data_IF_941438821237
#
_entry.id   IF_941438821237
#
_cell.length_a   1.000
_cell.length_b   1.000
_cell.length_c   1.000
_cell.angle_alpha   90.00
_cell.angle_beta   90.00
_cell.angle_gamma   90.00
#
_symmetry.space_group_name_H-M   'P 1'
#
loop_
_entity.id
_entity.type
_entity.pdbx_description
1 polymer ?
#
# COMPACT_ATOMS: atom_id res chain seq x y z
N UNK A 1 -30.52 -44.38 18.60
CA UNK A 1 -29.65 -43.62 18.42
C UNK A 1 -29.71 -41.86 18.48
N UNK A 2 -29.20 -41.42 19.66
CA UNK A 2 -30.02 -40.32 19.79
C UNK A 2 -29.25 -39.00 18.93
N UNK A 3 -30.31 -38.59 17.95
CA UNK A 3 -29.73 -37.43 17.68
C UNK A 3 -29.22 -36.30 18.73
N UNK A 4 -28.10 -35.98 18.87
CA UNK A 4 -27.83 -35.21 19.62
C UNK A 4 -28.54 -33.56 19.32
N UNK A 5 -28.96 -32.80 20.06
CA UNK A 5 -29.40 -31.37 19.58
C UNK A 5 -28.11 -31.09 19.27
N UNK A 6 -28.30 -29.90 17.76
CA UNK A 6 -27.28 -29.01 17.78
C UNK A 6 -27.43 -27.62 18.32
N UNK A 7 -26.50 -27.69 19.26
CA UNK A 7 -26.71 -26.15 19.95
C UNK A 7 -25.57 -25.43 18.94
N UNK A 8 -26.80 -24.20 19.14
CA UNK A 8 -26.09 -22.75 18.17
C UNK A 8 -24.41 -22.42 18.36
N UNK A 9 -24.06 -23.38 19.25
CA UNK A 9 -22.52 -22.53 19.80
C UNK A 9 -21.59 -23.94 18.43
N UNK A 10 -22.18 -24.70 18.04
CA UNK A 10 -21.73 -25.64 17.02
C UNK A 10 -22.00 -25.16 15.73
N UNK A 11 -22.94 -24.32 15.52
CA UNK A 11 -23.01 -23.70 14.19
C UNK A 11 -21.75 -22.73 13.93
N UNK A 12 -21.58 -21.35 15.22
CA UNK A 12 -20.76 -20.51 15.63
C UNK A 12 -19.53 -20.89 15.21
N UNK A 13 -18.99 -22.18 15.96
CA UNK A 13 -17.90 -23.03 15.35
C UNK A 13 -17.26 -22.98 13.78
N UNK A 14 -18.33 -23.82 13.82
CA UNK A 14 -18.36 -24.38 11.95
C UNK A 14 -18.27 -23.00 11.14
N UNK A 15 -18.90 -22.66 11.41
CA UNK A 15 -18.92 -20.68 10.90
C UNK A 15 -17.57 -20.40 10.68
N UNK A 16 -17.50 -20.17 11.71
CA UNK A 16 -15.26 -19.82 11.26
C UNK A 16 -14.89 -20.52 10.66
N UNK A 17 -14.79 -22.08 11.14
CA UNK A 17 -13.83 -22.58 10.45
C UNK A 17 -14.18 -22.88 8.60
N UNK A 18 -15.39 -22.68 8.60
CA UNK A 18 -15.52 -22.15 6.87
C UNK A 18 -14.84 -21.29 6.39
N UNK A 19 -15.23 -19.97 7.05
CA UNK A 19 -14.57 -18.48 6.59
C UNK A 19 -12.74 -18.73 6.79
N UNK A 20 -12.01 -19.44 7.48
CA UNK A 20 -11.13 -19.62 7.86
C UNK A 20 -10.43 -20.32 6.92
N UNK A 21 -11.07 -21.47 6.43
CA UNK A 21 -10.94 -22.32 5.05
C UNK A 21 -10.90 -21.49 3.75
N UNK A 22 -11.72 -20.98 3.61
CA UNK A 22 -12.51 -20.14 2.20
C UNK A 22 -10.95 -18.59 1.95
N UNK A 23 -10.96 -17.83 3.77
CA UNK A 23 -10.09 -17.10 3.22
C UNK A 23 -8.64 -17.40 4.02
N UNK A 24 -8.50 -18.27 4.21
CA UNK A 24 -6.77 -18.44 4.84
C UNK A 24 -6.62 -17.95 5.99
N UNK A 25 -8.17 -16.87 6.53
CA UNK A 25 -7.66 -15.96 7.96
C UNK A 25 -7.24 -16.50 8.95
N UNK A 26 -6.35 -16.09 9.59
CA UNK A 26 -6.14 -16.28 11.33
C UNK A 26 -7.39 -16.17 12.32
N UNK A 27 -7.87 -17.08 13.17
CA UNK A 27 -8.53 -16.74 13.68
C UNK A 27 -9.27 -15.87 14.88
N UNK A 28 -7.85 -15.13 14.30
CA UNK A 28 -8.11 -13.67 15.74
C UNK A 28 -8.48 -12.37 14.63
N UNK A 29 -8.24 -12.94 12.86
CA UNK A 29 -8.83 -11.81 12.13
C UNK A 29 -10.20 -11.84 11.75
N UNK A 30 -10.95 -12.98 12.24
CA UNK A 30 -12.21 -13.60 11.61
C UNK A 30 -13.02 -12.80 13.07
N UNK A 31 -14.25 -11.72 12.56
CA UNK A 31 -15.02 -11.15 13.54
C UNK A 31 -15.65 -11.91 14.27
N UNK A 32 -15.81 -12.34 15.75
CA UNK A 32 -16.80 -13.30 16.07
C UNK A 32 -18.20 -12.85 16.18
N UNK A 33 -18.36 -11.40 16.47
CA UNK A 33 -19.55 -10.38 16.23
C UNK A 33 -20.38 -10.51 15.04
N UNK A 34 -19.44 -10.06 14.00
CA UNK A 34 -19.66 -10.21 12.91
C UNK A 34 -20.40 -11.54 12.71
N UNK A 35 -19.48 -13.09 12.67
CA UNK A 35 -20.17 -14.50 12.52
C UNK A 35 -21.31 -14.52 13.39
N UNK A 36 -21.33 -14.37 14.47
CA UNK A 36 -22.82 -14.00 15.46
C UNK A 36 -23.54 -13.30 14.82
N UNK A 37 -23.84 -12.36 14.20
CA UNK A 37 -25.10 -11.24 13.75
C UNK A 37 -25.19 -11.95 12.70
N UNK A 38 -24.37 -12.89 11.54
CA UNK A 38 -25.06 -13.53 10.73
C UNK A 38 -26.05 -14.63 11.48
N UNK A 39 -25.36 -15.27 11.69
CA UNK A 39 -26.14 -17.00 12.12
C UNK A 39 -27.36 -16.19 13.24
N UNK A 40 -27.31 -14.96 14.15
CA UNK A 40 -28.56 -14.91 14.96
C UNK A 40 -29.64 -14.22 13.67
N UNK A 41 -29.59 -13.56 12.75
CA UNK A 41 -29.81 -13.88 11.78
C UNK A 41 -30.76 -14.37 10.96
N UNK A 42 -29.98 -15.19 10.72
CA UNK A 42 -30.42 -16.49 9.77
C UNK A 42 -31.88 -17.35 10.99
N UNK A 43 -30.82 -17.19 12.28
CA UNK A 43 -32.21 -18.22 13.66
C UNK A 43 -33.36 -17.47 13.36
N UNK A 44 -33.44 -15.89 13.25
CA UNK A 44 -34.62 -14.87 13.49
C UNK A 44 -35.62 -14.84 11.97
N UNK A 45 -34.95 -15.85 10.68
CA UNK A 45 -35.83 -15.95 9.92
C UNK A 45 -36.13 -17.11 9.37
N UNK A 46 -36.02 -18.13 10.98
CA UNK A 46 -36.83 -19.25 11.62
C UNK A 46 -35.98 -20.80 10.83
N UNK A 47 -34.89 -20.29 10.73
CA UNK A 47 -34.22 -21.50 10.31
C UNK A 47 -33.30 -22.29 11.45
N UNK A 48 -33.31 -23.65 11.33
CA UNK A 48 -32.84 -24.23 12.78
C UNK A 48 -31.44 -24.41 12.77
N UNK A 49 -30.93 -24.38 13.67
CA UNK A 49 -29.46 -24.75 14.06
C UNK A 49 -28.78 -25.89 13.06
N UNK A 50 -29.66 -27.22 13.32
CA UNK A 50 -29.18 -28.39 12.42
C UNK A 50 -28.61 -27.75 10.89
N UNK A 51 -29.79 -26.97 10.26
CA UNK A 51 -30.03 -26.72 9.21
C UNK A 51 -28.95 -26.23 8.42
N UNK A 52 -28.71 -24.80 9.55
CA UNK A 52 -27.70 -23.98 8.87
C UNK A 52 -26.24 -25.17 8.94
N UNK A 53 -25.96 -26.00 10.20
CA UNK A 53 -24.81 -26.92 10.23
C UNK A 53 -24.64 -27.81 9.05
N UNK A 54 -25.90 -28.16 8.13
CA UNK A 54 -25.81 -29.01 7.15
C UNK A 54 -25.41 -28.25 6.03
N UNK A 55 -25.95 -26.72 6.20
CA UNK A 55 -25.61 -25.93 4.99
C UNK A 55 -23.92 -25.59 4.73
N UNK A 56 -23.20 -25.35 6.10
CA UNK A 56 -21.76 -25.04 6.15
C UNK A 56 -21.00 -26.41 5.97
N UNK A 57 -21.88 -27.40 5.52
CA UNK A 57 -20.70 -28.53 5.16
C UNK A 57 -21.26 -28.54 4.00
N UNK A 58 -21.38 -28.05 3.04
CA UNK A 58 -21.69 -27.85 2.10
C UNK A 58 -20.57 -27.13 1.17
N UNK A 59 -19.68 -26.85 0.17
CA UNK A 59 -18.88 -26.18 -0.38
C UNK A 59 -19.70 -24.99 -0.97
N UNK A 60 -19.49 -23.75 -0.80
CA UNK A 60 -19.89 -22.69 -1.46
C UNK A 60 -21.13 -22.62 -1.31
N UNK A 61 -21.66 -22.58 -0.39
CA UNK A 61 -22.96 -22.31 -0.30
C UNK A 61 -23.61 -21.21 0.41
N UNK A 62 -24.63 -21.06 0.04
CA UNK A 62 -25.11 -18.77 0.19
C UNK A 62 -24.44 -19.11 1.50
N UNK A 63 -25.18 -19.62 2.63
CA UNK A 63 -24.55 -18.98 3.88
C UNK A 63 -23.16 -18.94 3.96
N UNK A 64 -22.41 -19.62 3.63
CA UNK A 64 -20.91 -19.48 3.39
C UNK A 64 -20.68 -18.00 2.68
N UNK A 65 -21.01 -17.65 2.00
CA UNK A 65 -20.88 -16.60 0.88
C UNK A 65 -21.48 -14.96 1.66
N UNK A 66 -22.57 -15.13 2.82
CA UNK A 66 -23.15 -14.11 3.47
C UNK A 66 -21.70 -13.75 4.51
N UNK A 67 -21.47 -15.44 5.29
CA UNK A 67 -20.22 -15.08 6.42
C UNK A 67 -19.01 -14.48 5.52
N UNK A 68 -18.58 -14.55 4.92
CA UNK A 68 -17.24 -14.12 3.72
C UNK A 68 -17.64 -12.77 4.09
N UNK A 69 -18.60 -12.31 3.61
CA UNK A 69 -19.32 -10.81 2.91
C UNK A 69 -19.28 -10.30 4.33
N UNK A 70 -19.47 -10.40 5.32
CA UNK A 70 -19.76 -9.95 6.93
C UNK A 70 -18.27 -10.07 7.52
N UNK A 71 -17.11 -10.82 7.17
CA UNK A 71 -15.90 -10.58 7.52
C UNK A 71 -14.78 -9.67 6.71
N UNK A 72 -15.00 -10.48 5.52
CA UNK A 72 -13.87 -9.33 4.84
C UNK A 72 -13.99 -7.71 5.09
N UNK A 73 -12.71 -7.16 5.25
CA UNK A 73 -12.48 -6.23 5.72
C UNK A 73 -12.20 -5.40 3.72
N UNK A 74 -12.85 -4.11 3.44
CA UNK A 74 -12.61 -3.59 2.34
C UNK A 74 -12.26 -1.81 2.37
N UNK A 75 -11.63 -1.55 3.59
CA UNK A 75 -11.00 -0.62 3.36
C UNK A 75 -9.98 0.25 2.09
N UNK A 76 -10.13 1.05 1.29
CA UNK A 76 -9.46 1.37 0.36
C UNK A 76 -10.00 2.50 -0.29
N UNK A 77 -8.80 3.24 -0.40
CA UNK A 77 -8.92 4.74 -1.36
C UNK A 77 -7.62 4.72 -2.53
N UNK A 78 -8.01 6.09 -3.03
CA UNK A 78 -6.55 6.09 -4.46
C UNK A 78 -5.39 6.72 -3.65
N UNK A 79 -4.76 5.93 -4.37
CA UNK A 79 -3.50 6.55 -4.04
C UNK A 79 -2.84 6.18 -2.93
N UNK A 80 -3.35 5.32 -1.84
CA UNK A 80 -3.15 5.01 -0.55
C UNK A 80 -1.84 4.50 -0.72
N UNK A 81 -0.65 4.86 0.26
CA UNK A 81 0.67 4.73 0.36
C UNK A 81 1.14 5.72 -1.23
N UNK A 82 1.94 6.71 -1.15
CA UNK A 82 1.62 7.43 -2.82
C UNK A 82 3.17 7.34 -2.54
N UNK A 83 4.49 6.61 -1.65
CA UNK A 83 5.64 6.42 -2.53
C UNK A 83 5.75 4.82 -3.42
N UNK A 84 4.68 4.13 -2.63
CA UNK A 84 4.68 3.26 -3.72
C UNK A 84 4.34 3.33 -5.16
N UNK A 85 3.48 4.53 -5.57
CA UNK A 85 3.33 4.65 -6.94
C UNK A 85 4.05 5.66 -7.58
N UNK A 86 4.83 6.72 -6.77
CA UNK A 86 5.87 6.72 -7.22
C UNK A 86 6.95 5.82 -7.20
N UNK A 87 7.64 5.13 -6.47
CA UNK A 87 8.02 3.40 -7.12
C UNK A 87 7.78 3.11 -8.66
N UNK A 88 6.22 2.43 -8.01
CA UNK A 88 5.72 2.46 -9.47
C UNK A 88 5.90 3.48 -11.00
N UNK A 89 6.23 4.50 -10.92
CA UNK A 89 6.12 5.55 -11.77
C UNK A 89 7.77 5.66 -12.15
N UNK A 90 8.64 5.91 -11.35
CA UNK A 90 9.80 6.14 -11.62
C UNK A 90 11.05 5.15 -11.93
N UNK A 91 10.24 3.38 -10.96
CA UNK A 91 11.53 2.41 -11.36
C UNK A 91 10.64 1.13 -11.58
N UNK A 92 9.60 0.69 -11.67
CA UNK A 92 9.01 -0.49 -12.15
C UNK A 92 8.48 -0.41 -13.35
N UNK A 93 8.12 0.74 -14.07
CA UNK A 93 7.58 1.06 -15.38
C UNK A 93 9.01 1.05 -16.43
N UNK A 94 10.05 1.96 -15.90
CA UNK A 94 11.09 2.12 -16.71
C UNK A 94 12.13 0.79 -16.97
N UNK A 95 12.01 0.28 -15.61
CA UNK A 95 12.45 -1.56 -15.50
C UNK A 95 11.86 -2.41 -16.57
N UNK A 96 10.36 -2.44 -16.88
CA UNK A 96 9.67 -2.88 -17.69
C UNK A 96 10.13 -2.46 -19.49
N UNK A 97 10.04 -1.26 -19.26
CA UNK A 97 10.02 -0.54 -20.82
C UNK A 97 11.82 -1.03 -21.20
N UNK A 98 12.37 -0.89 -19.96
CA UNK A 98 13.90 -1.73 -20.61
C UNK A 98 14.25 -2.87 -20.83
N UNK A 99 13.45 -4.03 -21.05
CA UNK A 99 13.22 -5.03 -21.40
C UNK A 99 12.56 -5.11 -22.89
N UNK A 100 12.32 -4.31 -22.95
CA UNK A 100 11.20 -4.13 -24.32
C UNK A 100 9.87 -4.66 -24.17
N UNK A 101 8.81 -4.65 -23.14
CA UNK A 101 7.59 -5.05 -23.08
C UNK A 101 6.98 -3.72 -23.86
N UNK A 102 6.05 -4.26 -24.42
CA UNK A 102 5.14 -3.42 -25.52
C UNK A 102 4.02 -3.54 -24.78
N UNK A 103 3.66 -4.34 -23.77
CA UNK A 103 2.01 -4.33 -22.79
C UNK A 103 2.85 -4.22 -21.30
N UNK A 104 2.46 -3.28 -20.52
CA UNK A 104 2.29 -3.06 -19.30
C UNK A 104 1.46 -3.68 -18.48
N UNK A 105 1.24 -4.98 -18.06
CA UNK A 105 0.61 -5.50 -17.11
C UNK A 105 0.53 -4.96 -15.51
N UNK A 106 -0.15 -4.74 -14.85
CA UNK A 106 -0.25 -4.47 -13.90
C UNK A 106 -1.31 -5.26 -12.70
N UNK A 107 -1.20 -5.91 -11.84
CA UNK A 107 -2.66 -6.77 -10.97
C UNK A 107 -2.44 -5.99 -9.51
N UNK A 108 -3.70 -5.59 -8.83
CA UNK A 108 -3.80 -4.93 -7.76
C UNK A 108 -5.00 -6.28 -7.37
N UNK A 109 -4.24 -7.12 -6.37
CA UNK A 109 -4.86 -8.43 -5.53
C UNK A 109 -5.20 -8.15 -4.06
N UNK A 110 -6.69 -8.51 -4.12
CA UNK A 110 -7.62 -7.99 -3.20
C UNK A 110 -7.83 -6.27 -2.89
N UNK A 111 -8.39 -6.36 -3.70
CA UNK A 111 -8.30 -4.76 -4.93
C UNK A 111 -9.72 -4.15 -4.09
N UNK A 112 -10.13 -4.96 -3.55
CA UNK A 112 -11.46 -4.40 -2.82
C UNK A 112 -12.35 -4.06 -3.62
N UNK A 113 -12.74 -2.44 -2.96
CA UNK A 113 -13.63 -1.63 -4.58
C UNK A 113 -12.71 -0.88 -5.11
N UNK A 114 -12.00 -1.42 -5.88
CA UNK A 114 -11.07 -1.01 -6.75
C UNK A 114 -10.15 -0.08 -6.74
N UNK A 115 -10.52 0.97 -5.60
CA UNK A 115 -9.62 2.67 -5.62
C UNK A 115 -7.90 2.08 -6.44
N UNK A 116 -7.34 0.91 -5.25
CA UNK A 116 -6.33 0.68 -6.00
C UNK A 116 -6.03 0.55 -7.11
N UNK A 117 -6.93 -0.37 -7.83
CA UNK A 117 -6.42 -0.70 -9.15
C UNK A 117 -6.44 0.22 -10.22
N UNK A 118 -7.34 1.43 -10.07
CA UNK A 118 -7.65 2.22 -10.77
C UNK A 118 -6.24 3.41 -10.84
N UNK A 119 -5.96 3.67 -9.24
CA UNK A 119 -4.46 4.04 -8.93
C UNK A 119 -3.38 3.90 -9.91
N UNK A 120 -3.05 2.12 -9.56
CA UNK A 120 -2.54 1.37 -10.81
C UNK A 120 -2.71 1.84 -12.08
N UNK A 121 -3.53 1.66 -12.62
CA UNK A 121 -4.24 1.91 -13.98
C UNK A 121 -3.94 3.06 -14.40
N UNK A 122 -4.06 4.50 -13.62
CA UNK A 122 -3.59 5.89 -14.23
C UNK A 122 -2.24 6.43 -14.13
N UNK A 123 -1.64 5.56 -13.26
CA UNK A 123 -0.17 5.61 -13.24
C UNK A 123 0.45 4.79 -13.91
N UNK A 124 0.17 3.76 -14.69
CA UNK A 124 0.24 2.95 -15.78
C UNK A 124 0.34 3.92 -16.72
N UNK A 125 -0.56 4.35 -17.41
CA UNK A 125 -1.57 4.87 -18.61
C UNK A 125 -1.00 6.61 -18.99
N UNK A 126 -0.06 7.41 -17.30
CA UNK A 126 0.66 7.88 -17.57
C UNK A 126 2.29 7.83 -18.04
N UNK A 127 2.72 6.57 -17.26
CA UNK A 127 3.87 6.30 -17.57
C UNK A 127 4.25 5.95 -18.75
N UNK A 128 3.58 5.18 -19.58
CA UNK A 128 2.88 4.68 -21.11
C UNK A 128 3.55 5.10 -22.08
N UNK A 129 4.67 5.40 -22.97
CA UNK A 129 5.07 5.67 -24.01
C UNK A 129 3.72 5.71 -24.88
N UNK A 130 3.99 6.81 -26.37
CA UNK A 130 3.04 5.84 -27.18
C UNK A 130 3.39 4.55 -27.73
N UNK A 131 2.39 3.91 -28.00
CA UNK A 131 2.59 2.24 -28.48
C UNK A 131 2.66 1.51 -27.64
N UNK A 132 2.81 1.56 -26.23
CA UNK A 132 3.07 0.36 -24.94
C UNK A 132 1.69 0.62 -24.66
N UNK A 133 1.03 -0.36 -24.42
CA UNK A 133 -0.32 -0.98 -24.21
C UNK A 133 -0.58 -0.81 -22.71
N UNK A 134 -1.58 -0.71 -21.82
CA UNK A 134 -1.48 -1.21 -20.38
C UNK A 134 -2.74 -2.00 -20.36
N UNK A 135 -2.29 -2.97 -19.55
CA UNK A 135 -3.57 -3.75 -18.79
C UNK A 135 -3.30 -3.90 -17.42
N UNK A 136 -4.50 -3.74 -16.79
CA UNK A 136 -4.80 -3.83 -14.70
C UNK A 136 -6.04 -4.95 -14.78
N UNK A 137 -5.46 -5.75 -14.02
CA UNK A 137 -6.31 -6.60 -13.18
C UNK A 137 -6.48 -6.49 -11.94
N UNK A 138 -7.70 -6.20 -11.59
CA UNK A 138 -8.23 -6.33 -10.47
C UNK A 138 -9.14 -7.78 -9.41
N UNK A 139 -8.60 -8.19 -8.65
CA UNK A 139 -8.81 -9.18 -7.91
C UNK A 139 -9.44 -9.11 -6.86
N UNK A 140 -10.56 -9.95 -6.22
CA UNK A 140 -10.99 -10.06 -4.85
C UNK A 140 -11.99 -11.15 -4.89
N UNK A 141 -12.28 -11.45 -3.19
CA UNK A 141 -12.99 -12.78 -2.94
C UNK A 141 -14.63 -12.23 -2.85
N UNK A 142 -14.45 -10.84 -2.87
CA UNK A 142 -15.99 -10.08 -2.56
C UNK A 142 -16.48 -9.57 -3.63
N UNK A 143 -17.60 -10.57 -4.03
CA UNK A 143 -18.28 -10.07 -5.64
C UNK A 143 -18.94 -8.72 -5.68
N UNK A 144 -19.73 -8.18 -4.47
CA UNK A 144 -20.78 -6.99 -4.61
C UNK A 144 -19.65 -5.72 -4.20
N UNK A 145 -18.10 -5.85 -3.83
CA UNK A 145 -16.77 -4.96 -4.09
C UNK A 145 -16.34 -4.63 -5.67
N UNK A 146 -16.42 -5.61 -6.23
CA UNK A 146 -16.44 -6.15 -8.00
C UNK A 146 -17.16 -5.43 -8.32
N UNK A 147 -18.16 -5.43 -8.03
CA UNK A 147 -19.90 -4.53 -8.39
C UNK A 147 -19.67 -3.29 -8.47
N UNK A 148 -19.37 -2.75 -7.27
CA UNK A 148 -18.69 -1.29 -7.25
C UNK A 148 -17.72 -1.10 -7.64
N UNK A 149 -16.62 -1.71 -7.86
CA UNK A 149 -15.36 -1.67 -8.58
C UNK A 149 -15.64 -1.19 -9.66
N UNK A 150 -16.74 -2.31 -10.37
CA UNK A 150 -16.91 -2.08 -11.77
C UNK A 150 -18.17 -1.16 -12.37
N UNK A 151 -18.85 -0.39 -11.49
CA UNK A 151 -19.58 0.56 -11.52
C UNK A 151 -18.44 2.13 -11.29
N UNK A 152 -17.39 1.94 -10.92
CA UNK A 152 -16.32 2.95 -10.86
C UNK A 152 -16.72 4.64 -10.23
N UNK A 153 -17.99 4.94 -9.66
CA UNK A 153 -18.70 5.42 -8.65
C UNK A 153 -18.17 6.20 -7.16
N UNK A 154 -17.25 6.96 -7.22
CA UNK A 154 -16.87 7.14 -5.37
C UNK A 154 -17.28 8.23 -4.65
N UNK A 155 -17.13 8.02 -3.96
CA UNK A 155 -17.90 9.06 -2.57
C UNK A 155 -16.55 9.71 -2.20
N UNK A 156 -16.24 11.08 -1.30
CA UNK A 156 -15.66 11.93 -0.64
C UNK A 156 -14.85 10.22 0.26
N UNK A 157 -14.87 9.60 0.88
CA UNK A 157 -13.91 8.74 1.41
C UNK A 157 -13.00 7.78 0.92
N UNK A 158 -13.18 7.68 -0.59
CA UNK A 158 -12.13 7.14 -1.69
C UNK A 158 -11.51 8.55 -1.52
N UNK A 159 -11.18 9.55 -1.31
CA UNK A 159 -10.75 10.69 -1.69
C UNK A 159 -9.89 11.20 -0.50
N UNK A 160 -9.84 10.34 0.68
CA UNK A 160 -9.86 11.18 1.89
C UNK A 160 -8.02 11.40 1.92
N UNK A 161 -7.07 10.80 1.22
CA UNK A 161 -5.87 10.69 1.52
C UNK A 161 -5.31 11.35 -0.42
N UNK A 162 -5.87 11.18 -1.34
CA UNK A 162 -5.71 11.44 -3.09
C UNK A 162 -4.79 12.63 -2.14
N UNK A 163 -3.96 13.07 -2.35
CA UNK A 163 -3.46 14.39 -2.47
C UNK A 163 -3.41 14.75 -3.67
N UNK A 164 -3.21 16.18 -4.35
CA UNK A 164 -3.47 16.66 -5.58
C UNK A 164 -2.66 15.19 -6.28
N UNK A 165 -3.50 14.75 -7.49
CA UNK A 165 -3.94 13.83 -8.26
C UNK A 165 -2.53 13.37 -8.29
N UNK A 166 -1.53 12.11 -8.28
CA UNK A 166 -0.42 11.75 -9.19
C UNK A 166 -0.64 11.37 -10.42
N UNK A 167 -1.86 11.20 -10.52
CA UNK A 167 -2.12 11.55 -12.42
C UNK A 167 -3.63 11.44 -12.15
N UNK A 168 -4.57 11.77 -13.18
CA UNK A 168 -5.67 12.01 -13.59
C UNK A 168 -6.38 10.09 -13.55
N UNK A 169 -7.49 10.48 -12.89
CA UNK A 169 -8.41 9.76 -12.68
C UNK A 169 -9.80 9.54 -12.43
N UNK A 170 -10.04 10.96 -12.54
CA UNK A 170 -11.64 10.73 -12.00
C UNK A 170 -12.07 12.41 -12.54
N UNK A 171 -13.52 12.41 -12.71
CA UNK A 171 -14.10 13.57 -12.59
C UNK A 171 -15.30 13.71 -12.17
N UNK A 172 -15.44 14.77 -11.17
CA UNK A 172 -16.96 14.64 -10.43
C UNK A 172 -18.39 15.03 -11.34
N UNK A 173 -19.50 13.86 -10.59
CA UNK A 173 -20.48 13.95 -11.18
C UNK A 173 -21.59 14.78 -10.40
N UNK A 174 -21.42 15.76 -9.69
CA UNK A 174 -22.23 15.91 -8.79
C UNK A 174 -22.33 15.34 -7.22
N UNK A 175 -22.78 15.98 -6.28
CA UNK A 175 -23.27 15.80 -5.05
C UNK A 175 -21.92 14.30 -3.87
N UNK A 176 -21.09 15.33 -3.84
CA UNK A 176 -19.27 14.73 -3.75
C UNK A 176 -19.15 13.58 -4.17
N UNK A 177 -19.81 13.29 -5.37
CA UNK A 177 -19.39 11.93 -6.17
C UNK A 177 -18.34 11.97 -7.43
N UNK A 178 -17.74 11.21 -7.66
CA UNK A 178 -16.71 10.84 -8.68
C UNK A 178 -17.09 10.00 -9.27
N UNK A 179 -17.03 10.16 -10.64
CA UNK A 179 -16.57 8.66 -11.98
C UNK A 179 -15.38 8.50 -12.28
N UNK A 180 -14.71 7.17 -12.33
CA UNK A 180 -13.29 7.35 -13.01
C UNK A 180 -13.64 7.43 -14.39
N UNK A 181 -12.66 7.88 -15.32
CA UNK A 181 -12.25 8.61 -16.55
C UNK A 181 -12.45 7.07 -16.97
N UNK A 182 -13.35 7.13 -18.79
CA UNK A 182 -13.17 5.92 -19.14
C UNK A 182 -11.90 5.23 -19.73
N UNK A 183 -11.19 6.27 -20.17
CA UNK A 183 -9.48 5.95 -20.47
C UNK A 183 -8.63 5.36 -19.27
N UNK A 184 -9.16 5.18 -18.34
CA UNK A 184 -8.30 4.31 -16.65
C UNK A 184 -9.84 3.18 -16.93
N UNK A 185 -10.81 3.13 -17.18
CA UNK A 185 -11.64 1.85 -17.21
C UNK A 185 -11.26 1.10 -17.95
N UNK A 186 -11.30 1.73 -19.42
CA UNK A 186 -11.02 0.83 -20.87
C UNK A 186 -9.63 -0.35 -20.56
N UNK A 187 -8.71 -0.11 -19.26
CA UNK A 187 -7.94 -0.65 -19.26
C UNK A 187 -7.84 -1.74 -18.08
N UNK A 188 -8.89 -1.56 -17.41
CA UNK A 188 -9.02 -1.90 -16.31
C UNK A 188 -10.19 -3.46 -16.22
N UNK A 189 -9.48 -4.60 -15.54
CA UNK A 189 -11.00 -5.52 -15.98
C UNK A 189 -10.81 -6.33 -14.35
N UNK A 190 -11.84 -6.56 -13.73
CA UNK A 190 -11.94 -6.91 -12.55
C UNK A 190 -12.43 -8.17 -12.58
N UNK A 191 -11.85 -9.66 -11.41
CA UNK A 191 -12.42 -11.05 -11.47
C UNK A 191 -12.47 -11.52 -10.51
N UNK A 192 -13.33 -12.12 -9.79
CA UNK A 192 -13.07 -12.68 -8.71
C UNK A 192 -11.40 -14.04 -8.54
N UNK A 193 -11.68 -13.60 -7.45
CA UNK A 193 -10.56 -14.13 -7.15
C UNK A 193 -9.41 -14.58 -5.87
N UNK A 194 -9.31 -15.74 -5.28
CA UNK A 194 -8.63 -16.13 -4.27
C UNK A 194 -7.13 -16.66 -4.24
N UNK A 195 -6.79 -16.06 -3.52
CA UNK A 195 -4.69 -15.47 -3.28
C UNK A 195 -4.32 -16.84 -2.64
N UNK A 196 -4.77 -17.73 -2.88
CA UNK A 196 -5.12 -19.24 -2.06
C UNK A 196 -5.15 -20.80 -3.21
N UNK A 197 -4.85 -19.59 -4.38
CA UNK A 197 -5.39 -20.48 -5.92
C UNK A 197 -4.58 -19.67 -6.51
N UNK A 198 -3.65 -20.74 -7.62
CA UNK A 198 -2.80 -19.92 -8.64
C UNK A 198 -3.29 -19.25 -9.71
N UNK A 199 -3.62 -17.69 -9.63
CA UNK A 199 -4.71 -17.25 -10.42
C UNK A 199 -4.00 -16.73 -11.50
N UNK A 200 -2.76 -16.76 -11.70
CA UNK A 200 -1.70 -16.56 -12.43
C UNK A 200 -1.53 -17.40 -13.73
N UNK A 201 -1.94 -18.67 -13.83
CA UNK A 201 -2.42 -19.89 -14.43
C UNK A 201 -3.35 -19.34 -15.21
N UNK A 202 -4.79 -18.46 -14.86
CA UNK A 202 -5.71 -18.35 -15.58
C UNK A 202 -5.59 -16.74 -16.59
N UNK A 203 -4.80 -15.85 -15.49
CA UNK A 203 -4.98 -14.13 -16.05
C UNK A 203 -3.63 -14.21 -16.66
N UNK A 204 -2.42 -15.30 -16.91
CA UNK A 204 -0.99 -14.81 -17.15
C UNK A 204 0.36 -14.21 -15.65
N UNK A 205 0.76 -13.88 -16.70
CA UNK A 205 1.75 -13.08 -15.57
C UNK A 205 2.15 -11.44 -15.89
N UNK A 206 2.83 -10.55 -14.54
CA UNK A 206 2.63 -9.65 -14.52
C UNK A 206 3.83 -8.57 -14.74
N UNK A 207 3.80 -6.92 -14.86
CA UNK A 207 5.10 -6.60 -14.71
C UNK A 207 5.40 -5.96 -12.77
N UNK A 208 3.95 -5.98 -13.07
CA UNK A 208 3.94 -5.30 -11.37
C UNK A 208 2.09 -5.84 -10.62
N UNK A 209 2.82 -6.44 -9.14
CA UNK A 209 1.55 -6.51 -8.18
C UNK A 209 1.53 -5.85 -7.22
N UNK A 210 0.59 -5.11 -6.74
CA UNK A 210 0.18 -4.89 -5.74
C UNK A 210 -0.23 -5.80 -4.93
N UNK A 211 -0.11 -5.84 -3.46
CA UNK A 211 -1.41 -7.12 -2.49
C UNK A 211 -1.09 -6.68 -1.19
N UNK A 212 -1.67 -5.36 -0.89
CA UNK A 212 -1.40 -4.65 0.34
C UNK A 212 -2.67 -4.56 0.97
N UNK A 213 -1.98 -4.81 2.45
CA UNK A 213 -3.23 -4.63 3.43
C UNK A 213 -4.17 -5.45 3.35
N UNK A 214 -3.90 -6.59 2.86
CA UNK A 214 -4.61 -7.65 2.64
C UNK A 214 -4.17 -8.96 3.84
N UNK A 215 -2.54 -9.76 3.69
CA UNK A 215 -2.04 -10.47 3.76
C UNK A 215 -2.12 -10.23 5.82
N UNK A 216 -2.17 -9.41 6.11
CA UNK A 216 -2.38 -8.85 7.80
C UNK A 216 -3.36 -9.64 8.47
N UNK A 217 -4.51 -10.09 7.80
CA UNK A 217 -5.46 -11.16 8.24
C UNK A 217 -5.15 -12.29 8.01
N UNK A 218 -4.26 -12.93 7.24
CA UNK A 218 -3.82 -14.22 6.85
C UNK A 218 -3.26 -15.15 7.88
N UNK A 219 -3.60 -16.47 8.02
CA UNK A 219 -2.46 -17.35 9.03
C UNK A 219 -1.08 -17.48 8.70
N UNK A 220 -0.30 -17.19 9.30
CA UNK A 220 1.35 -17.83 8.68
C UNK A 220 1.56 -18.64 7.43
N UNK A 221 0.55 -19.86 7.47
CA UNK A 221 0.45 -20.56 5.88
C UNK A 221 0.41 -20.38 5.03
N UNK A 222 -0.97 -19.50 5.04
CA UNK A 222 -1.60 -19.20 4.09
C UNK A 222 -1.16 -17.71 3.58
N UNK A 223 0.06 -16.86 4.69
CA UNK A 223 0.84 -15.81 3.51
C UNK A 223 1.77 -16.45 3.25
N UNK A 224 2.31 -17.70 3.53
CA UNK A 224 3.09 -18.26 2.37
C UNK A 224 2.85 -19.40 1.37
N UNK A 225 1.40 -19.59 1.08
CA UNK A 225 0.88 -20.04 0.17
C UNK A 225 0.44 -18.54 -0.70
N UNK A 226 -0.20 -18.00 -0.55
CA UNK A 226 -0.79 -16.59 -1.62
C UNK A 226 0.71 -15.89 -2.10
N UNK A 227 2.21 -15.68 -0.90
CA UNK A 227 3.05 -15.26 -1.26
C UNK A 227 4.08 -16.04 -2.22
N UNK A 228 4.03 -17.65 -2.52
CA UNK A 228 4.26 -18.43 -3.69
C UNK A 228 3.34 -18.20 -4.47
N UNK A 229 2.23 -17.99 -4.59
CA UNK A 229 1.37 -17.78 -6.09
C UNK A 229 1.67 -16.58 -6.79
N UNK A 230 2.07 -15.17 -5.81
CA UNK A 230 1.92 -14.00 -6.28
C UNK A 230 3.60 -13.90 -6.98
N UNK A 231 4.36 -14.53 -6.39
CA UNK A 231 5.84 -14.67 -6.90
C UNK A 231 6.19 -15.52 -8.40
N UNK A 232 5.12 -16.39 -8.50
CA UNK A 232 5.11 -17.38 -9.32
C UNK A 232 4.76 -16.45 -10.26
N UNK A 233 3.43 -15.26 -9.91
CA UNK A 233 2.54 -14.53 -11.20
C UNK A 233 3.60 -13.47 -11.74
N UNK A 234 4.59 -13.20 -10.99
CA UNK A 234 5.71 -12.02 -11.83
C UNK A 234 6.27 -12.61 -13.01
N UNK A 235 6.20 -11.72 -14.61
CA UNK A 235 7.71 -12.00 -14.95
C UNK A 235 8.87 -11.86 -14.15
N UNK A 236 9.87 -12.42 -14.91
CA UNK A 236 11.36 -12.11 -14.45
C UNK A 236 11.60 -10.58 -14.34
N UNK A 237 12.08 -9.84 -13.36
CA UNK A 237 12.21 -8.44 -13.40
C UNK A 237 11.26 -7.57 -12.74
N UNK A 238 10.01 -8.20 -13.10
CA UNK A 238 9.01 -7.91 -12.19
C UNK A 238 8.61 -7.59 -10.32
N UNK A 239 7.76 -6.85 -10.53
CA UNK A 239 8.17 -6.13 -8.80
C UNK A 239 6.36 -6.36 -8.18
N UNK A 240 6.69 -6.92 -6.90
CA UNK A 240 5.67 -7.35 -5.64
C UNK A 240 5.59 -6.03 -5.00
N UNK A 241 4.55 -5.15 -4.10
CA UNK A 241 4.43 -4.01 -3.66
C UNK A 241 3.45 -4.91 -2.59
N UNK A 242 3.80 -4.95 -1.24
CA UNK A 242 2.74 -5.22 -0.04
C UNK A 242 2.51 -4.11 0.94
N UNK A 243 2.09 -4.40 1.61
CA UNK A 243 1.69 -3.13 3.05
C UNK A 243 2.64 -2.92 3.80
N UNK A 244 2.62 -1.98 4.67
CA UNK A 244 4.51 -1.22 5.22
C UNK A 244 4.49 -2.28 6.26
N UNK A 245 3.95 -3.25 7.26
CA UNK A 245 4.14 -4.50 7.73
C UNK A 245 3.71 -6.09 7.10
N UNK A 246 3.43 -5.95 6.32
CA UNK A 246 3.00 -7.69 6.05
C UNK A 246 3.87 -8.27 5.94
N UNK A 247 5.09 -8.17 5.78
CA UNK A 247 5.96 -8.98 5.85
C UNK A 247 7.40 -8.78 6.50
N UNK A 248 8.16 -9.19 7.20
CA UNK A 248 9.47 -8.95 8.00
C UNK A 248 10.79 -9.56 6.81
N UNK A 249 10.71 -10.42 6.20
CA UNK A 249 11.32 -11.31 5.20
C UNK A 249 11.25 -11.17 4.01
N UNK A 250 12.09 -11.08 2.93
CA UNK A 250 11.90 -10.77 1.27
C UNK A 250 10.87 -12.41 0.87
N UNK A 251 10.26 -12.20 0.53
CA UNK A 251 9.03 -14.08 0.44
C UNK A 251 10.70 -14.53 -1.28
N UNK A 252 10.11 -15.99 -0.58
CA UNK A 252 10.93 -16.85 -1.24
C UNK A 252 10.98 -16.92 -2.67
N UNK A 253 12.05 -16.43 -3.35
CA UNK A 253 12.55 -16.35 -4.69
C UNK A 253 12.47 -15.02 -5.49
N UNK A 254 12.23 -13.91 -4.07
CA UNK A 254 12.08 -12.18 -4.42
C UNK A 254 13.37 -11.78 -3.87
N UNK A 255 13.93 -10.77 -4.19
CA UNK A 255 14.91 -9.77 -3.72
C UNK A 255 14.21 -8.47 -3.28
N UNK A 256 14.53 -7.70 -2.17
CA UNK A 256 13.90 -6.39 -1.67
C UNK A 256 14.29 -5.50 -2.15
N UNK A 257 14.04 -4.60 -2.58
CA UNK A 257 14.32 -3.44 -3.72
C UNK A 257 13.78 -1.89 -2.31
N UNK A 258 14.77 -0.75 -2.67
CA UNK A 258 14.56 0.43 -1.66
C UNK A 258 14.58 -0.01 -0.49
N UNK A 259 14.13 0.92 0.53
CA UNK A 259 14.11 1.13 1.90
C UNK A 259 12.83 0.16 2.56
N UNK A 260 13.40 -0.76 3.56
CA UNK A 260 12.39 -1.41 4.20
C UNK A 260 11.04 -1.13 4.17
N UNK A 261 10.64 0.13 4.13
CA UNK A 261 9.31 0.67 4.41
C UNK A 261 8.34 0.63 3.60
N UNK A 262 9.00 0.79 1.82
CA UNK A 262 8.57 0.64 0.83
C UNK A 262 7.76 -0.89 0.54
N UNK A 263 8.50 -1.97 0.84
CA UNK A 263 7.95 -2.94 0.85
C UNK A 263 7.70 -3.77 -0.40
N UNK A 264 8.90 -3.24 -1.59
CA UNK A 264 8.83 -3.60 -2.41
C UNK A 264 9.59 -4.94 -2.77
N UNK A 265 9.76 -5.44 -3.80
CA UNK A 265 10.56 -6.64 -3.91
C UNK A 265 10.53 -7.06 -5.23
N UNK A 266 11.46 -7.85 -6.29
CA UNK A 266 11.80 -7.76 -7.21
C UNK A 266 11.87 -9.82 -7.49
N UNK A 267 11.25 -9.71 -8.64
CA UNK A 267 11.45 -11.35 -8.76
C UNK A 267 13.17 -11.46 -9.95
N UNK A 268 14.14 -11.82 -9.24
CA UNK A 268 15.62 -12.13 -10.28
C UNK A 268 15.38 -12.15 -11.63
N UNK A 269 16.20 -11.84 -12.32
CA UNK A 269 16.38 -12.18 -13.69
C UNK A 269 17.03 -13.46 -13.71
N UNK A 270 17.07 -14.29 -14.72
CA UNK A 270 17.34 -15.47 -14.85
C UNK A 270 18.81 -15.90 -15.00
N UNK A 271 19.44 -14.88 -15.73
CA UNK A 271 21.11 -14.53 -15.88
C UNK A 271 21.40 -14.04 -14.33
N UNK A 272 20.58 -13.33 -13.64
CA UNK A 272 21.06 -13.26 -11.99
C UNK A 272 21.04 -14.61 -10.78
N UNK A 273 20.81 -15.76 -11.42
CA UNK A 273 20.28 -16.77 -10.64
C UNK A 273 21.66 -17.88 -10.97
N UNK A 274 22.57 -17.55 -12.08
CA UNK A 274 23.35 -17.91 -12.44
C UNK A 274 25.05 -17.72 -11.65
N UNK A 275 25.74 -18.29 -10.88
CA UNK A 275 26.97 -18.37 -10.02
C UNK A 275 27.39 -17.18 -11.34
N UNK A 276 28.41 -16.15 -10.73
CA UNK A 276 29.42 -15.36 -12.12
C UNK A 276 30.33 -16.66 -11.89
N UNK A 277 30.81 -16.80 -13.28
CA UNK A 277 32.34 -17.33 -13.60
C UNK A 277 33.31 -17.32 -12.77
N UNK A 278 33.99 -18.29 -12.20
CA UNK A 278 34.59 -18.23 -11.26
C UNK A 278 35.89 -17.30 -11.25
N UNK A 279 36.77 -15.86 -10.67
CA UNK A 279 36.78 -14.96 -11.42
C UNK A 279 38.55 -15.59 -12.04
N UNK A 280 38.82 -15.33 -13.03
CA UNK A 280 40.08 -15.78 -13.41
C UNK A 280 41.39 -15.22 -12.24
N UNK A 281 42.53 -15.96 -11.99
CA UNK A 281 43.37 -16.04 -10.99
C UNK A 281 43.89 -14.46 -11.72
N UNK A 282 43.59 -13.32 -10.42
CA UNK A 282 44.48 -11.87 -10.69
C UNK A 282 45.76 -12.36 -10.26
N UNK A 283 46.65 -12.01 -11.70
CA UNK A 283 48.65 -11.81 -10.86
C UNK A 283 48.27 -11.33 -9.48
N UNK A 284 48.63 -12.02 -8.67
CA UNK A 284 49.05 -11.50 -7.35
C UNK A 284 49.93 -10.45 -7.29
N UNK A 285 49.52 -9.91 -7.40
CA UNK A 285 50.93 -8.05 -7.27
C UNK A 285 51.34 -8.20 -5.72
N UNK A 286 52.73 -8.74 -5.90
CA UNK A 286 53.25 -8.96 -4.59
C UNK A 286 53.56 -7.21 -3.72
N UNK A 287 52.18 -7.48 -2.54
CA UNK A 287 52.31 -6.05 -1.63
C UNK A 287 53.42 -6.12 -0.57
N UNK A 288 54.34 -4.24 -0.76
CA UNK A 288 55.30 -4.27 -0.24
C UNK A 288 55.61 -4.42 1.21
N UNK A 289 56.57 -4.95 1.11
CA UNK A 289 56.99 -5.36 3.25
C UNK A 289 56.06 -4.02 3.54
N UNK A 290 55.49 -4.50 4.98
CA UNK A 290 55.10 -3.03 5.97
C UNK A 290 55.89 -2.67 6.09
N UNK A 291 55.59 -1.19 6.36
CA UNK A 291 55.97 -0.57 7.32
C UNK A 291 55.75 -0.42 8.78
N UNK A 292 57.19 -0.69 9.42
CA UNK A 292 56.96 -1.02 11.29
C UNK A 292 56.47 0.87 11.16
N UNK A 293 55.24 1.09 11.56
CA UNK A 293 55.06 2.59 12.29
C UNK A 293 55.08 2.05 13.82
N UNK A 294 55.63 2.07 14.98
CA UNK A 294 55.28 2.19 16.51
C UNK A 294 54.35 3.56 16.85
N UNK A 295 53.14 3.60 17.51
CA UNK A 295 52.48 4.18 18.13
C UNK A 295 51.54 4.41 18.54
N UNK A 296 51.04 4.45 20.05
CA UNK A 296 50.02 3.75 20.47
C UNK A 296 48.82 4.70 20.08
N UNK A 297 47.41 4.26 19.69
CA UNK A 297 46.52 4.85 19.89
C UNK A 297 45.96 5.10 21.39
N UNK A 298 45.66 6.34 22.04
CA UNK A 298 45.23 6.32 23.50
C UNK A 298 43.10 6.69 22.63
N UNK A 299 42.68 5.72 23.25
CA UNK A 299 41.31 5.66 22.98
C UNK A 299 40.84 7.42 23.27
N UNK A 300 40.17 8.19 22.48
CA UNK A 300 39.82 8.98 22.41
C UNK A 300 38.35 8.92 22.56
N UNK A 301 37.49 9.62 23.71
CA UNK A 301 36.40 9.46 24.38
C UNK A 301 35.58 9.99 22.75
N UNK A 302 34.03 9.21 21.95
CA UNK A 302 33.66 10.06 21.00
C UNK A 302 33.01 10.78 21.24
N UNK A 303 33.25 11.70 20.34
CA UNK A 303 32.20 13.32 19.90
C UNK A 303 31.09 13.42 20.37
N UNK A 304 30.67 14.53 20.92
CA UNK A 304 29.03 14.32 21.80
C UNK A 304 28.45 14.23 20.33
N UNK A 305 27.09 14.22 20.41
CA UNK A 305 26.26 13.58 19.18
C UNK A 305 25.94 14.68 18.52
N UNK A 306 25.95 14.87 16.96
CA UNK A 306 25.93 15.81 16.19
C UNK A 306 24.82 16.79 16.66
N UNK A 307 24.47 18.06 16.92
CA UNK A 307 22.76 18.71 16.95
C UNK A 307 21.88 18.10 15.83
N UNK A 308 20.33 17.74 16.55
CA UNK A 308 19.41 17.33 15.33
C UNK A 308 19.65 17.83 14.22
N UNK A 309 18.80 17.65 13.21
CA UNK A 309 18.81 18.25 12.24
C UNK A 309 17.28 18.30 11.82
N UNK A 310 17.29 19.24 11.09
CA UNK A 310 15.49 19.68 10.64
C UNK A 310 15.14 18.43 10.49
N UNK A 311 15.24 17.40 9.20
CA UNK A 311 15.39 16.03 8.92
C UNK A 311 15.20 15.37 9.67
N UNK A 312 15.40 15.22 10.65
CA UNK A 312 15.92 14.15 11.82
C UNK A 312 14.40 14.35 13.05
N UNK A 313 14.45 15.67 13.36
CA UNK A 313 13.47 16.34 14.27
C UNK A 313 11.96 15.96 13.53
N UNK A 314 12.11 16.33 12.36
CA UNK A 314 10.79 16.08 11.43
C UNK A 314 10.62 14.98 11.19
N UNK A 315 11.21 13.94 11.03
CA UNK A 315 11.34 11.91 10.99
C UNK A 315 11.02 11.36 12.49
N UNK A 316 11.10 12.07 13.40
CA UNK A 316 10.82 11.97 14.73
C UNK A 316 9.15 12.45 15.16
N UNK A 317 8.53 13.46 14.24
CA UNK A 317 7.60 13.87 14.33
C UNK A 317 6.59 13.15 13.79
N UNK A 318 7.14 12.53 12.55
CA UNK A 318 5.99 11.51 11.82
C UNK A 318 6.25 10.59 12.12
N UNK A 319 6.81 9.44 13.34
CA UNK A 319 6.81 8.38 13.98
C UNK A 319 5.96 9.09 15.04
N UNK A 320 5.46 9.79 15.75
CA UNK A 320 4.64 9.85 16.33
C UNK A 320 3.68 9.86 16.31
N UNK A 321 3.31 10.90 15.11
CA UNK A 321 1.85 10.42 14.22
C UNK A 321 1.39 8.77 13.92
N UNK A 322 2.41 8.40 13.78
CA UNK A 322 2.06 6.91 13.11
C UNK A 322 1.81 6.45 14.56
N UNK A 323 2.42 6.57 15.77
CA UNK A 323 1.88 6.06 16.74
C UNK A 323 1.19 6.53 17.63
N UNK A 324 0.41 7.41 17.30
CA UNK A 324 -1.55 8.24 17.10
C UNK A 324 -0.70 9.36 18.28
N UNK A 325 0.67 10.01 18.43
CA UNK A 325 0.79 10.80 19.14
C UNK A 325 1.13 12.33 18.75
N UNK A 326 -0.43 12.69 18.08
CA UNK A 326 -0.33 13.78 17.07
C UNK A 326 0.10 15.12 17.54
N UNK A 327 -0.61 15.17 19.45
CA UNK A 327 -0.13 16.29 20.45
C UNK A 327 1.30 16.06 20.40
N UNK A 328 1.73 15.44 20.63
CA UNK A 328 3.38 15.64 20.81
C UNK A 328 4.42 15.67 19.57
N UNK A 329 3.81 15.06 18.26
CA UNK A 329 4.04 15.68 17.37
C UNK A 329 3.80 16.90 16.44
N UNK A 330 2.63 17.47 17.09
CA UNK A 330 2.45 18.98 16.93
C UNK A 330 3.44 20.14 16.97
N UNK A 331 3.51 19.27 18.82
CA UNK A 331 4.59 20.16 19.40
C UNK A 331 6.40 19.79 18.94
N UNK A 332 6.39 19.02 18.39
CA UNK A 332 8.10 18.55 18.11
C UNK A 332 7.89 19.74 16.80
N UNK A 333 6.75 19.47 16.37
CA UNK A 333 7.01 20.66 14.68
C UNK A 333 7.36 21.90 14.59
N UNK A 334 6.34 22.24 16.38
CA UNK A 334 6.79 23.80 16.38
C UNK A 334 7.71 24.19 17.10
N UNK A 335 8.54 23.42 17.73
CA UNK A 335 10.08 23.37 18.06
C UNK A 335 10.84 23.57 16.89
N UNK A 336 10.86 22.75 16.21
CA UNK A 336 11.43 22.42 14.93
C UNK A 336 11.38 23.78 14.00
N UNK A 337 10.10 24.08 14.14
CA UNK A 337 9.57 25.51 13.12
C UNK A 337 10.18 26.76 13.58
N UNK A 338 10.89 26.81 15.39
CA UNK A 338 11.33 27.92 15.99
C UNK A 338 12.65 27.54 15.59
N UNK A 339 13.26 26.65 15.13
CA UNK A 339 14.91 27.00 15.02
C UNK A 339 15.25 26.64 13.38
N UNK A 340 14.27 26.22 12.39
CA UNK A 340 14.26 26.17 11.20
C UNK A 340 12.95 27.09 10.59
N UNK A 341 13.04 28.16 10.74
CA UNK A 341 11.74 28.75 9.97
C UNK A 341 11.55 28.65 8.68
N UNK A 342 11.99 28.43 7.96
CA UNK A 342 12.01 28.43 6.41
C UNK A 342 11.81 27.14 5.72
N UNK A 343 11.74 25.70 6.92
CA UNK A 343 11.69 24.30 6.17
C UNK A 343 10.38 24.05 5.82
N UNK A 344 10.00 24.32 4.67
CA UNK A 344 8.79 24.03 3.99
C UNK A 344 8.41 22.48 4.43
N UNK A 345 8.94 21.13 4.46
CA UNK A 345 8.58 19.82 5.02
C UNK A 345 7.85 20.38 6.58
N UNK A 346 8.37 20.63 7.35
CA UNK A 346 8.28 21.22 8.35
C UNK A 346 6.86 21.78 8.59
N UNK A 347 6.36 23.13 7.84
CA UNK A 347 5.25 23.61 7.80
C UNK A 347 4.08 23.15 7.04
N UNK A 348 4.55 22.45 6.01
CA UNK A 348 3.43 21.71 5.50
C UNK A 348 2.83 20.22 6.23
N UNK A 349 3.80 19.79 7.32
CA UNK A 349 3.17 18.76 8.22
C UNK A 349 2.36 19.23 9.19
N UNK A 350 2.79 20.41 9.72
CA UNK A 350 2.11 20.99 11.22
C UNK A 350 0.90 21.67 10.32
N UNK A 351 0.80 22.43 9.06
CA UNK A 351 -0.65 22.84 8.74
C UNK A 351 -1.25 21.72 8.44
N UNK A 352 -1.52 20.21 8.31
CA UNK A 352 -1.97 19.12 7.49
C UNK A 352 -2.86 18.49 9.39
N UNK A 353 -1.96 18.39 10.34
CA UNK A 353 -2.28 18.27 11.73
C UNK A 353 -2.96 19.41 12.24
N UNK A 354 -3.03 20.53 11.89
CA UNK A 354 -3.50 21.14 12.78
C UNK A 354 -5.00 21.50 11.98
N UNK A 355 -5.44 20.90 10.53
CA UNK A 355 -6.76 20.87 10.08
C UNK A 355 -7.00 19.49 10.55
N UNK A 356 -6.23 18.49 10.70
CA UNK A 356 -6.83 17.17 11.27
C UNK A 356 -7.24 17.65 13.00
N UNK A 357 -6.94 18.52 13.54
CA UNK A 357 -7.31 18.58 15.04
C UNK A 357 -8.29 19.91 14.93
N UNK A 358 -8.88 20.06 13.81
CA UNK A 358 -9.72 21.69 13.58
C UNK A 358 -9.55 22.68 13.89
N UNK A 359 -7.97 22.88 13.93
CA UNK A 359 -7.28 24.47 13.61
C UNK A 359 -6.94 25.12 12.63
N UNK A 360 -8.29 25.36 11.53
CA UNK A 360 -8.32 25.99 10.10
C UNK A 360 -7.43 26.72 10.16
N UNK A 361 -7.97 28.04 10.70
CA UNK A 361 -6.88 29.59 10.77
C UNK A 361 -5.70 29.29 11.27
N UNK A 362 -5.50 28.23 12.18
CA UNK A 362 -3.27 28.12 12.07
C UNK A 362 -3.29 27.06 10.81
N UNK A 363 -3.89 26.18 10.26
CA UNK A 363 -3.66 25.66 9.37
C UNK A 363 -3.38 26.71 7.66
N UNK A 364 -4.30 27.00 7.69
CA UNK A 364 -4.62 28.18 6.48
C UNK A 364 -3.19 28.89 6.68
N UNK A 365 -3.13 29.62 7.76
CA UNK A 365 -1.73 30.66 7.59
C UNK A 365 0.02 30.17 8.08
N UNK A 366 -0.50 28.67 7.76
CA UNK A 366 0.65 27.71 8.18
C UNK A 366 1.46 27.46 6.11
N UNK A 367 -0.49 27.39 5.32
CA UNK A 367 -0.31 27.14 4.04
C UNK A 367 -0.03 28.43 2.96
N UNK A 368 -0.16 29.61 3.84
CA UNK A 368 -0.25 30.81 2.96
C UNK A 368 1.23 30.64 3.18
N UNK A 369 2.09 30.71 4.34
CA UNK A 369 3.52 30.96 4.29
C UNK A 369 4.10 29.89 3.71
N UNK A 370 3.35 28.46 3.59
CA UNK A 370 3.97 27.51 2.48
C UNK A 370 4.42 28.27 1.10
N UNK A 371 3.29 28.38 0.48
CA UNK A 371 3.01 28.93 -0.37
C UNK A 371 3.42 29.86 -1.21
N UNK A 372 4.07 30.73 0.13
CA UNK A 372 4.46 32.27 -0.39
C UNK A 372 6.12 31.66 -0.33
N UNK A 373 6.97 31.13 0.52
CA UNK A 373 8.17 30.98 0.52
C UNK A 373 8.53 29.89 -0.40
N UNK A 374 7.86 28.83 -0.92
CA UNK A 374 7.78 27.72 -2.05
C UNK A 374 8.08 28.88 -3.04
N UNK A 375 6.80 30.02 -3.75
CA UNK A 375 6.92 30.69 -4.82
C UNK A 375 8.84 31.69 -4.66
N UNK A 376 9.35 31.74 -3.82
CA UNK A 376 10.35 32.60 -3.85
C UNK A 376 11.49 31.91 -4.25
N UNK A 377 11.20 30.23 -4.31
CA UNK A 377 12.34 29.09 -5.31
C UNK A 377 12.40 28.61 -6.37
N UNK A 378 13.46 28.35 -7.49
CA UNK A 378 13.37 27.57 -8.19
C UNK A 378 12.85 26.09 -8.19
N UNK A 379 11.63 26.44 -8.83
CA UNK A 379 10.47 25.17 -9.57
C UNK A 379 11.01 23.78 -8.97
N UNK A 380 12.24 23.79 -9.77
CA UNK A 380 12.84 22.34 -9.66
C UNK A 380 13.90 22.33 -8.33
N UNK A 381 14.26 23.22 -7.46
CA UNK A 381 14.92 23.41 -5.98
C UNK A 381 14.09 22.15 -5.38
N UNK A 382 15.05 20.85 -5.04
CA UNK A 382 15.07 19.75 -4.21
C UNK A 382 15.32 20.46 -2.96
N UNK A 383 14.25 20.45 -1.98
CA UNK A 383 14.05 20.81 -0.57
C UNK A 383 14.60 19.45 0.46
N UNK A 384 15.31 19.59 1.33
CA UNK A 384 15.98 18.73 2.20
C UNK A 384 14.38 18.34 3.48
N UNK A 385 14.25 16.83 3.34
CA UNK A 385 13.46 16.82 4.12
C UNK A 385 13.05 15.27 4.51
N UNK A 386 12.36 14.56 5.10
CA UNK A 386 11.96 12.97 5.36
C UNK A 386 11.91 12.34 4.04
N UNK A 387 11.35 12.92 3.26
CA UNK A 387 11.44 13.08 1.45
C UNK A 387 11.67 14.29 0.98
N UNK A 388 13.07 14.29 0.09
CA UNK A 388 13.33 15.28 -0.62
C UNK A 388 12.70 15.82 -1.79
N UNK A 389 11.39 16.80 -2.05
CA UNK A 389 10.55 17.14 -2.80
C UNK A 389 10.64 18.49 -3.27
N UNK A 390 10.76 18.66 -4.94
CA UNK A 390 10.97 19.83 -5.06
C UNK A 390 10.28 21.01 -4.62
N UNK A 391 10.49 22.34 -4.98
CA UNK A 391 9.85 23.69 -4.10
C UNK A 391 8.21 23.84 -5.12
N UNK A 392 8.10 23.24 -6.13
CA UNK A 392 7.10 23.76 -7.02
C UNK A 392 6.06 22.23 -6.67
N UNK A 393 6.30 21.62 -5.62
CA UNK A 393 5.39 20.78 -4.95
C UNK A 393 4.53 21.34 -3.87
N UNK A 394 5.37 22.19 -2.97
CA UNK A 394 5.02 22.52 -1.52
C UNK A 394 4.18 23.73 -2.16
N UNK A 395 4.68 24.39 -3.32
CA UNK A 395 3.80 25.63 -3.56
C UNK A 395 2.24 25.03 -4.10
N UNK A 396 2.82 23.74 -5.05
CA UNK A 396 0.99 23.35 -5.70
C UNK A 396 0.50 22.43 -4.28
N UNK A 397 0.72 22.04 -3.15
CA UNK A 397 -0.07 21.94 -2.25
C UNK A 397 -0.33 22.76 -1.40
N UNK A 398 0.01 23.80 -1.18
CA UNK A 398 -0.68 24.85 -0.34
C UNK A 398 -1.41 25.43 -1.10
N UNK A 399 -1.14 25.70 -2.78
CA UNK A 399 -2.38 26.93 -3.59
C UNK A 399 -3.89 25.53 -3.48
N UNK A 400 -3.41 24.69 -3.75
CA UNK A 400 -4.62 23.66 -3.64
C UNK A 400 -5.31 23.22 -2.57
N UNK A 401 -4.64 23.27 -1.25
CA UNK A 401 -5.40 23.00 0.32
C UNK A 401 -6.32 24.26 0.37
N UNK A 402 -5.55 25.85 0.10
CA UNK A 402 -6.26 26.91 0.27
C UNK A 402 -7.33 27.26 -0.76
N UNK A 403 -7.44 26.34 -1.65
CA UNK A 403 -8.22 26.74 -2.82
C UNK A 403 -9.77 25.84 -2.22
N UNK A 404 -9.30 25.01 -2.18
CA UNK A 404 -10.50 24.08 -1.45
C UNK A 404 -11.05 24.60 -0.30
N UNK A 405 -11.04 24.96 0.57
CA UNK A 405 -10.95 25.85 1.89
C UNK A 405 -11.66 26.95 1.34
N UNK A 406 -11.56 27.48 0.40
CA UNK A 406 -12.11 29.06 0.16
C UNK A 406 -13.75 28.97 -0.34
N UNK A 407 -14.05 27.93 -0.63
CA UNK A 407 -15.70 27.36 -0.71
C UNK A 407 -16.60 27.25 0.03
N UNK A 408 -17.10 27.98 1.08
CA UNK A 408 -17.63 28.41 2.03
C UNK A 408 -19.36 28.71 1.41
#
# INVERSE_FOLDING_TARGET
MTSGVVEPQQVLARAREVVASCTGFRDTAISPTAVDRVVRAELARGRSPAELLAELQRPGAPLARTLLDAVLVGETYFFRHPEQFRFLAYEAVPAALARGNLTLRGWSAGCASGEETYSIAACLLNMAPPGVRVEVLGTDLHEGRLEAARRGTYGNWSRREAGPLLHPLYHEVGEGRVSILDSVRAVVRFSQGNLLEPLHEMHGLFDVIFCRNVLTYFSPDAVQVALGHLAKALVPGGFLLLGTVEVDHPPAGLVRVGAPELQAFRRPLPRELTPPPAPKPVPVIREPEPFRAAASLRATTPPPPPPPTAVGLHTEALQRIESGDESGAATLLEKLLQQFRDYLPGMLELALLRERAGSREAAFALMHTVRDNAARLPPDLIIEGPEPLPARFYRASADAFLTLGAIE
#
